data_IF_038862543197
#
_entry.id   IF_038862543197
#
_cell.length_a   1.000
_cell.length_b   1.000
_cell.length_c   1.000
_cell.angle_alpha   90.00
_cell.angle_beta   90.00
_cell.angle_gamma   90.00
#
_symmetry.space_group_name_H-M   'P 1'
#
loop_
_entity.id
_entity.type
_entity.pdbx_description
1 polymer ?
#
# COMPACT_ATOMS: atom_id res chain seq x y z
N UNK A 1 4.23 -20.20 -8.44
CA UNK A 1 5.23 -19.75 -9.50
C UNK A 1 6.40 -18.69 -8.54
N UNK A 2 7.02 -19.12 -7.57
CA UNK A 2 8.29 -18.17 -6.53
C UNK A 2 8.90 -18.96 -7.12
N UNK A 3 10.18 -17.40 -6.52
CA UNK A 3 11.62 -17.16 -7.58
C UNK A 3 11.93 -17.51 -8.75
N UNK A 4 10.71 -17.74 -9.64
CA UNK A 4 10.47 -17.82 -11.55
C UNK A 4 10.95 -16.26 -11.95
N UNK A 5 11.08 -15.23 -11.74
CA UNK A 5 11.21 -13.86 -11.72
C UNK A 5 10.21 -12.50 -12.07
N UNK A 6 8.84 -13.56 -11.58
CA UNK A 6 8.01 -12.40 -11.34
C UNK A 6 8.67 -11.54 -10.33
N UNK A 7 8.88 -11.35 -9.16
CA UNK A 7 9.38 -11.14 -8.32
C UNK A 7 10.30 -10.10 -9.09
N UNK A 8 11.28 -9.91 -9.86
CA UNK A 8 11.92 -8.80 -10.32
C UNK A 8 11.14 -8.10 -11.46
N UNK A 9 10.19 -8.78 -12.18
CA UNK A 9 9.01 -7.62 -12.73
C UNK A 9 8.16 -6.85 -12.08
N UNK A 10 7.95 -7.23 -11.10
CA UNK A 10 7.05 -6.62 -10.27
C UNK A 10 7.58 -5.62 -8.87
N UNK A 11 8.76 -5.86 -8.89
CA UNK A 11 9.83 -4.89 -7.97
C UNK A 11 10.08 -3.94 -9.22
N UNK A 12 10.50 -4.14 -10.42
CA UNK A 12 10.95 -2.57 -11.22
C UNK A 12 9.56 -1.85 -11.47
N UNK A 13 8.41 -2.63 -11.17
CA UNK A 13 6.93 -1.78 -11.35
C UNK A 13 6.80 -0.52 -9.88
N UNK A 14 7.18 -1.46 -8.53
CA UNK A 14 7.84 -0.65 -7.46
C UNK A 14 8.29 0.69 -7.58
N UNK A 15 9.27 0.39 -8.41
CA UNK A 15 10.58 1.47 -8.77
C UNK A 15 10.20 2.40 -9.35
N UNK A 16 9.58 2.03 -10.69
CA UNK A 16 9.06 3.29 -11.80
C UNK A 16 8.09 3.78 -10.91
N UNK A 17 6.64 3.42 -10.02
CA UNK A 17 5.78 4.17 -9.33
C UNK A 17 6.68 4.98 -8.27
N UNK A 18 7.70 4.71 -7.71
CA UNK A 18 8.60 5.45 -6.82
C UNK A 18 9.72 6.84 -7.74
N UNK A 19 9.59 6.24 -9.09
CA UNK A 19 9.85 7.55 -9.36
C UNK A 19 9.18 8.46 -9.72
N UNK A 20 7.78 8.33 -10.15
CA UNK A 20 6.66 9.70 -10.17
C UNK A 20 6.77 10.74 -9.33
N UNK A 21 6.48 11.80 -9.60
CA UNK A 21 6.36 13.19 -9.12
C UNK A 21 4.82 13.40 -8.21
N UNK A 22 4.10 12.90 -8.62
CA UNK A 22 2.61 12.49 -7.78
C UNK A 22 2.95 11.68 -6.93
N UNK A 23 2.93 11.82 -5.69
CA UNK A 23 2.22 11.36 -4.33
C UNK A 23 1.71 9.71 -4.57
N UNK A 24 2.02 9.27 -3.85
CA UNK A 24 1.20 7.23 -4.07
C UNK A 24 1.31 7.12 -2.34
N UNK A 25 0.25 6.47 -2.23
CA UNK A 25 -0.36 6.00 -0.63
C UNK A 25 -0.06 4.82 -0.98
N UNK A 26 0.87 3.47 -0.21
CA UNK A 26 1.04 1.89 -0.58
C UNK A 26 0.65 1.86 0.90
N UNK A 27 -0.20 0.94 0.50
CA UNK A 27 -0.66 0.04 1.92
C UNK A 27 -0.40 -1.31 1.58
N UNK A 28 0.94 -1.39 2.76
CA UNK A 28 1.59 -2.76 2.93
C UNK A 28 1.47 -3.79 4.18
N UNK A 29 0.65 -4.57 3.38
CA UNK A 29 -0.18 -5.83 5.04
C UNK A 29 0.85 -7.10 4.92
N UNK A 30 1.57 -6.94 6.12
CA UNK A 30 2.25 -8.76 6.54
C UNK A 30 3.57 -8.45 6.11
N UNK A 31 4.61 -9.03 6.34
CA UNK A 31 6.13 -9.22 6.07
C UNK A 31 6.46 -9.24 4.76
N UNK A 32 5.96 -10.07 4.08
CA UNK A 32 6.49 -9.76 2.44
C UNK A 32 6.17 -8.68 1.54
N UNK A 33 4.89 -7.90 1.93
CA UNK A 33 4.81 -6.57 1.75
C UNK A 33 5.57 -5.16 2.18
N UNK A 34 5.56 -5.23 3.46
CA UNK A 34 6.24 -4.72 4.32
C UNK A 34 8.11 -4.74 3.68
N UNK A 35 8.84 -5.57 3.25
CA UNK A 35 9.94 -5.97 3.08
C UNK A 35 9.56 -4.47 1.70
N UNK A 36 8.84 -4.67 0.74
CA UNK A 36 9.31 -3.50 -0.31
C UNK A 36 9.19 -1.91 -0.01
N UNK A 37 9.01 -2.21 1.59
CA UNK A 37 8.97 -0.59 1.90
C UNK A 37 10.45 0.12 1.47
N UNK A 38 11.31 -0.89 1.09
CA UNK A 38 13.02 -0.14 0.69
C UNK A 38 12.74 0.33 -0.62
N UNK A 39 12.19 -0.13 -1.40
CA UNK A 39 11.75 0.45 -2.83
C UNK A 39 11.54 1.45 -2.95
N UNK A 40 10.84 2.09 -2.21
CA UNK A 40 9.56 3.59 -2.18
C UNK A 40 10.37 4.05 -1.14
N UNK A 41 11.41 5.18 -1.85
CA UNK A 41 12.57 5.84 -1.23
C UNK A 41 12.12 7.66 -0.95
N UNK A 42 10.82 7.70 -2.11
CA UNK A 42 11.02 9.45 -2.47
C UNK A 42 9.82 10.02 -1.78
N UNK A 43 9.84 10.80 -0.87
CA UNK A 43 9.61 11.67 -0.08
C UNK A 43 7.81 12.04 -0.14
N UNK A 44 7.74 12.30 -1.79
CA UNK A 44 5.94 12.56 -1.86
C UNK A 44 4.90 11.30 -1.90
N UNK A 45 5.67 10.18 -1.60
CA UNK A 45 5.15 8.88 -1.38
C UNK A 45 4.70 8.50 0.20
N UNK A 46 3.55 7.72 0.54
CA UNK A 46 3.34 7.60 1.84
C UNK A 46 3.11 6.00 1.66
N UNK A 47 3.90 5.11 3.10
CA UNK A 47 3.52 4.00 3.49
C UNK A 47 2.56 4.42 4.52
N UNK A 48 1.35 3.22 4.30
CA UNK A 48 1.02 2.80 5.97
C UNK A 48 0.98 1.26 5.58
N UNK A 49 1.29 0.41 6.85
CA UNK A 49 1.61 -0.42 7.07
C UNK A 49 1.55 -1.78 8.57
N UNK A 50 0.43 -2.43 8.26
CA UNK A 50 -0.59 -3.00 9.01
C UNK A 50 -0.22 -4.66 8.89
N UNK A 51 -0.81 -6.07 9.65
CA UNK A 51 -0.56 -7.35 10.19
C UNK A 51 -1.47 -7.18 8.69
N UNK A 52 -1.12 -8.33 8.24
CA UNK A 52 -1.74 -9.43 7.16
C UNK A 52 -3.54 -9.74 7.00
N UNK A 53 -4.19 -9.49 5.86
CA UNK A 53 -5.81 -9.36 6.50
C UNK A 53 -6.14 -10.93 6.92
N UNK A 54 -5.19 -12.06 6.52
CA UNK A 54 -5.27 -13.07 6.90
C UNK A 54 -6.00 -13.40 8.17
N UNK A 55 -7.05 -14.36 8.62
CA UNK A 55 -7.69 -14.70 10.04
C UNK A 55 -6.48 -14.93 10.76
N UNK A 56 -5.50 -15.64 10.22
CA UNK A 56 -4.17 -15.80 11.84
C UNK A 56 -3.56 -14.80 12.01
N UNK A 57 -3.81 -13.16 11.06
CA UNK A 57 -2.55 -12.16 11.68
C UNK A 57 -3.23 -10.89 11.96
N UNK A 58 -4.97 -10.82 11.31
CA UNK A 58 -5.42 -9.72 11.41
C UNK A 58 -5.65 -9.04 12.63
N UNK A 59 -5.96 -10.04 13.93
CA UNK A 59 -6.47 -9.34 15.09
C UNK A 59 -4.78 -9.10 15.56
N UNK A 60 -3.46 -9.38 14.99
CA UNK A 60 -2.63 -9.03 15.78
C UNK A 60 -1.81 -7.29 15.02
N UNK A 61 -2.79 -6.64 14.49
CA UNK A 61 -2.87 -5.13 13.77
C UNK A 61 -3.45 -4.93 12.16
N UNK A 62 -4.17 -5.57 11.65
CA UNK A 62 -4.84 -5.53 10.85
C UNK A 62 -6.19 -5.05 11.31
N UNK A 63 -6.81 -5.49 11.67
CA UNK A 63 -8.07 -4.89 12.35
C UNK A 63 -8.07 -3.57 13.50
N UNK A 64 -8.68 -2.36 13.01
CA UNK A 64 -8.75 -1.22 13.67
C UNK A 64 -7.60 0.02 12.93
N UNK A 65 -6.39 -0.81 11.81
CA UNK A 65 -5.40 -0.12 11.29
C UNK A 65 -6.05 1.48 10.52
N UNK A 66 -7.40 1.06 10.06
CA UNK A 66 -7.80 2.32 9.74
C UNK A 66 -7.52 2.68 8.59
N UNK A 67 -6.80 1.88 7.78
CA UNK A 67 -5.75 2.45 6.28
C UNK A 67 -6.62 3.27 4.96
N UNK A 68 -7.65 2.59 5.11
CA UNK A 68 -8.38 3.50 3.96
C UNK A 68 -9.23 4.67 4.43
N UNK A 69 -9.30 5.53 5.26
CA UNK A 69 -9.90 6.56 5.75
C UNK A 69 -8.58 7.33 5.93
N UNK A 70 -7.41 7.13 6.54
CA UNK A 70 -5.91 7.38 6.57
C UNK A 70 -5.53 7.74 5.03
N UNK A 71 -5.88 6.54 3.99
CA UNK A 71 -5.57 6.97 2.73
C UNK A 71 -6.08 8.19 2.24
N UNK A 72 -7.30 8.18 2.31
CA UNK A 72 -8.44 9.10 2.24
C UNK A 72 -7.48 10.86 2.75
N UNK A 73 -7.75 10.42 4.02
CA UNK A 73 -7.01 12.15 4.46
C UNK A 73 -5.50 12.05 3.81
N UNK A 74 -4.99 11.09 3.89
CA UNK A 74 -2.92 11.85 2.86
C UNK A 74 -3.62 12.50 1.49
N UNK A 75 -4.45 11.87 0.51
CA UNK A 75 -5.24 12.06 -0.87
C UNK A 75 -5.46 13.48 -0.29
N UNK A 76 -6.24 13.99 0.57
CA UNK A 76 -7.63 15.17 0.62
C UNK A 76 -6.16 15.93 1.08
N UNK A 77 -5.32 15.82 2.02
CA UNK A 77 -3.83 16.87 2.61
C UNK A 77 -3.19 17.38 1.04
N UNK A 78 -2.64 16.19 0.25
CA UNK A 78 -2.54 16.72 -1.13
C UNK A 78 -3.01 17.24 -1.99
N UNK A 79 -4.98 17.28 -2.06
CA UNK A 79 -5.65 18.05 -2.93
C UNK A 79 -5.84 17.02 -3.61
N UNK A 80 -5.54 15.78 -4.15
CA UNK A 80 -6.41 14.48 -4.46
C UNK A 80 -8.04 14.46 -4.02
N UNK A 81 -8.79 13.52 -5.05
CA UNK A 81 -9.88 13.35 -4.67
C UNK A 81 -9.81 12.03 -3.59
N UNK A 82 -10.87 11.86 -2.78
CA UNK A 82 -10.62 10.35 -1.79
C UNK A 82 -11.22 9.49 -2.77
N UNK A 83 -10.46 8.54 -2.72
CA UNK A 83 -11.35 7.13 -2.90
C UNK A 83 -12.77 6.84 -2.27
N UNK A 84 -13.62 6.40 -2.72
CA UNK A 84 -14.97 5.80 -2.72
C UNK A 84 -14.52 4.20 -2.66
N UNK A 85 -14.53 3.61 -1.36
CA UNK A 85 -14.28 1.93 -1.31
C UNK A 85 -15.14 1.21 -1.22
N UNK A 86 -16.50 2.24 -1.22
CA UNK A 86 -17.93 1.21 -1.44
C UNK A 86 -18.20 0.44 -2.35
N UNK A 87 -18.35 -0.83 -2.77
CA UNK A 87 -18.13 -1.78 -3.76
C UNK A 87 -19.98 -1.76 -4.09
N UNK A 88 -20.56 -1.59 -4.68
CA UNK A 88 -21.76 -1.57 -5.32
C UNK A 88 -22.47 -3.12 -4.89
N UNK A 89 -23.52 -3.17 -4.41
CA UNK A 89 -24.41 -4.34 -4.60
C UNK A 89 -24.96 -4.78 -5.51
N UNK A 90 -24.62 -5.86 -6.48
CA UNK A 90 -24.66 -6.26 -8.18
C UNK A 90 -25.91 -7.29 -8.39
#
# INVERSE_FOLDING_TARGET
>A
HKDKGWELFTDRIIELLNEREEGVVFLLWGANAKAKAALITAPQHRILTAAHPSPMSAARGFFGCRHFSRANRILEQNGMEPIDWQIENI
#
